data_IF_943851769085
#
_entry.id   IF_943851769085
#
_cell.length_a   1.000
_cell.length_b   1.000
_cell.length_c   1.000
_cell.angle_alpha   90.00
_cell.angle_beta   90.00
_cell.angle_gamma   90.00
#
_symmetry.space_group_name_H-M   'P 1'
#
loop_
_entity.id
_entity.type
_entity.pdbx_description
1 polymer ?
#
# COMPACT_ATOMS: atom_id res chain seq x y z
N UNK A 1 -36.31 3.51 32.10
CA UNK A 1 -35.73 2.59 32.61
C UNK A 1 -34.26 3.04 33.34
N UNK A 2 -34.55 3.43 34.41
CA UNK A 2 -33.39 4.59 35.17
C UNK A 2 -32.17 3.92 35.71
N UNK A 3 -30.97 3.83 35.20
CA UNK A 3 -29.86 3.11 35.32
C UNK A 3 -29.67 3.80 37.22
N UNK A 4 -29.04 2.74 38.42
CA UNK A 4 -29.18 3.20 39.79
C UNK A 4 -28.08 3.97 39.79
N UNK A 5 -27.89 4.40 40.89
CA UNK A 5 -26.83 5.20 41.03
C UNK A 5 -25.53 5.11 41.61
N UNK A 6 -25.53 3.27 41.52
CA UNK A 6 -24.71 2.49 41.41
C UNK A 6 -24.06 1.95 40.89
N UNK A 7 -24.78 1.72 39.53
CA UNK A 7 -24.28 1.71 38.34
C UNK A 7 -23.51 3.13 37.51
N UNK A 8 -23.80 4.09 37.85
CA UNK A 8 -23.41 5.56 37.75
C UNK A 8 -21.66 5.63 38.22
N UNK A 9 -21.65 5.22 39.51
CA UNK A 9 -20.55 5.56 39.97
C UNK A 9 -19.68 4.24 39.82
N UNK A 10 -20.30 3.15 39.00
CA UNK A 10 -19.23 2.14 38.71
C UNK A 10 -18.07 2.22 37.81
N UNK A 11 -18.90 2.83 37.10
CA UNK A 11 -19.05 3.44 35.49
C UNK A 11 -17.71 4.53 35.35
N UNK A 12 -17.91 5.73 36.55
CA UNK A 12 -17.06 6.64 36.60
C UNK A 12 -15.71 6.28 37.10
N UNK A 13 -15.96 5.60 37.96
CA UNK A 13 -14.70 4.35 38.83
C UNK A 13 -13.57 3.81 37.32
N UNK A 14 -14.64 3.16 36.52
CA UNK A 14 -14.10 2.67 35.63
C UNK A 14 -12.92 3.60 34.54
N UNK A 15 -13.94 4.84 34.09
CA UNK A 15 -12.97 6.07 33.06
C UNK A 15 -12.04 6.32 34.02
N UNK A 16 -12.18 6.90 35.20
CA UNK A 16 -10.85 6.84 35.77
C UNK A 16 -9.56 6.71 35.68
N UNK A 17 -9.82 4.83 36.10
CA UNK A 17 -8.84 4.13 35.87
C UNK A 17 -8.23 4.08 34.72
N UNK A 18 -9.02 4.34 33.52
CA UNK A 18 -8.68 4.19 32.32
C UNK A 18 -7.92 5.42 31.98
N UNK A 19 -8.29 6.47 32.36
CA UNK A 19 -7.65 7.97 32.71
C UNK A 19 -6.19 7.64 33.49
N UNK A 20 -5.71 7.28 34.48
CA UNK A 20 -4.76 6.93 35.05
C UNK A 20 -3.75 6.34 34.54
N UNK A 21 -4.50 4.39 33.34
CA UNK A 21 -3.89 3.67 32.77
C UNK A 21 -3.07 4.47 31.55
N UNK A 22 -3.97 5.60 30.96
CA UNK A 22 -3.41 6.41 30.02
C UNK A 22 -2.19 7.70 30.45
N UNK A 23 -1.97 8.08 31.79
CA UNK A 23 -1.24 8.57 31.95
C UNK A 23 0.21 7.79 32.29
N UNK A 24 -0.19 7.36 32.98
CA UNK A 24 1.26 5.92 33.26
C UNK A 24 1.64 5.20 32.00
N UNK A 25 0.86 5.22 31.48
CA UNK A 25 1.28 4.63 29.69
C UNK A 25 2.34 5.78 29.17
N UNK A 26 1.79 7.26 29.40
CA UNK A 26 2.16 7.98 28.40
C UNK A 26 3.88 8.19 29.00
N UNK A 27 3.89 7.95 30.33
CA UNK A 27 4.79 8.83 31.26
C UNK A 27 5.81 7.12 30.88
N UNK A 28 5.39 6.22 31.27
CA UNK A 28 6.17 4.27 30.62
C UNK A 28 7.08 5.17 29.75
N UNK A 29 6.50 5.49 27.99
CA UNK A 29 6.57 5.56 27.01
C UNK A 29 7.91 6.81 27.07
N UNK A 30 7.72 7.91 27.46
CA UNK A 30 8.23 8.69 27.39
C UNK A 30 9.93 8.40 28.41
N UNK A 31 10.02 7.64 29.04
CA UNK A 31 11.09 7.30 29.91
C UNK A 31 11.64 6.26 29.08
N UNK A 32 11.15 4.78 28.22
CA UNK A 32 11.19 3.94 27.67
C UNK A 32 12.59 4.69 26.19
N UNK A 33 11.56 6.19 25.62
CA UNK A 33 11.82 6.74 24.39
C UNK A 33 13.44 7.75 25.02
N UNK A 34 13.36 8.00 26.24
CA UNK A 34 14.62 8.67 26.33
C UNK A 34 15.77 7.72 26.82
N UNK A 35 15.55 6.72 27.51
CA UNK A 35 16.23 5.51 27.29
C UNK A 35 16.79 4.97 26.32
N UNK A 36 15.96 4.94 25.31
CA UNK A 36 16.52 4.11 24.18
C UNK A 36 17.19 5.54 22.93
N UNK A 37 17.02 6.63 23.41
CA UNK A 37 17.98 7.79 22.66
C UNK A 37 18.96 8.06 23.12
N UNK A 38 19.08 7.38 24.81
CA UNK A 38 20.43 7.18 25.43
C UNK A 38 21.73 6.63 24.58
N UNK A 39 20.61 5.35 24.77
CA UNK A 39 21.43 4.20 24.49
C UNK A 39 22.18 4.21 22.56
N UNK A 40 21.31 4.89 21.66
CA UNK A 40 21.78 5.06 20.68
C UNK A 40 22.46 6.17 20.73
N UNK A 41 23.16 7.08 21.39
CA UNK A 41 24.15 8.14 21.81
C UNK A 41 25.30 7.50 22.17
N UNK A 42 25.03 6.78 23.02
CA UNK A 42 25.95 5.84 23.69
C UNK A 42 27.08 5.14 22.56
N UNK A 43 26.44 4.16 21.70
CA UNK A 43 26.46 3.63 20.66
C UNK A 43 26.58 4.09 19.41
N UNK A 44 26.56 5.68 19.43
CA UNK A 44 26.64 6.87 18.02
C UNK A 44 26.14 6.09 16.61
N UNK A 45 24.56 5.92 17.11
CA UNK A 45 23.51 5.68 16.40
C UNK A 45 22.64 6.39 16.03
N UNK A 46 22.46 7.18 17.35
CA UNK A 46 21.22 8.46 17.00
C UNK A 46 21.36 8.93 15.84
N UNK A 47 20.29 9.54 15.54
CA UNK A 47 19.79 10.31 14.24
C UNK A 47 18.45 11.27 14.54
N UNK A 48 19.02 12.41 14.77
CA UNK A 48 17.17 13.33 15.25
C UNK A 48 16.61 13.11 14.24
N UNK A 49 15.38 13.23 14.46
CA UNK A 49 14.27 13.05 13.56
C UNK A 49 14.35 13.67 12.29
N UNK A 50 14.62 14.79 11.87
CA UNK A 50 14.92 15.58 10.83
C UNK A 50 16.20 15.03 9.77
N UNK A 51 16.57 14.05 10.15
CA UNK A 51 17.53 13.58 9.39
C UNK A 51 16.98 12.39 9.00
N UNK A 52 16.55 11.61 10.07
CA UNK A 52 15.48 10.37 9.92
C UNK A 52 14.23 10.61 8.44
N UNK A 53 13.96 11.35 8.65
CA UNK A 53 12.73 12.08 7.74
C UNK A 53 13.54 12.22 6.40
N UNK A 54 14.65 12.84 5.94
CA UNK A 54 15.37 13.57 4.86
C UNK A 54 16.03 12.03 4.10
N UNK A 55 16.58 11.00 5.42
CA UNK A 55 16.68 9.73 4.61
C UNK A 55 15.16 9.46 4.04
N UNK A 56 15.06 8.89 4.74
CA UNK A 56 13.14 8.29 3.83
C UNK A 56 13.13 8.84 3.11
N UNK A 57 12.99 10.61 2.79
CA UNK A 57 12.34 11.24 1.53
C UNK A 57 13.18 10.67 0.59
N UNK A 58 15.02 10.88 0.56
CA UNK A 58 15.90 10.54 -0.17
C UNK A 58 15.78 9.19 -1.02
N UNK A 59 15.53 8.35 -0.22
CA UNK A 59 15.28 7.12 -0.08
C UNK A 59 14.24 6.71 -1.16
N UNK A 60 13.24 7.26 -0.88
CA UNK A 60 11.82 7.39 -1.87
C UNK A 60 11.68 8.40 -3.18
N UNK A 61 12.61 9.11 -3.13
CA UNK A 61 13.18 9.64 -4.36
C UNK A 61 14.23 9.05 -5.06
N UNK A 62 15.22 8.40 -4.86
CA UNK A 62 16.05 7.37 -5.26
C UNK A 62 14.91 6.23 -5.96
N UNK A 63 14.11 6.07 -5.48
CA UNK A 63 13.26 4.99 -5.56
C UNK A 63 12.23 5.10 -6.77
N UNK A 64 11.79 6.66 -6.96
CA UNK A 64 10.93 7.07 -7.90
C UNK A 64 11.58 6.79 -9.19
N UNK A 65 13.00 6.96 -9.14
CA UNK A 65 13.45 7.49 -10.93
C UNK A 65 13.96 5.63 -10.77
N UNK A 66 14.73 4.82 -9.86
CA UNK A 66 15.77 4.07 -10.02
C UNK A 66 15.04 2.06 -9.68
N UNK A 67 13.86 2.54 -8.83
CA UNK A 67 13.23 1.53 -8.36
C UNK A 67 12.13 0.62 -9.45
N UNK A 68 12.29 -0.56 -9.31
CA UNK A 68 10.59 -1.40 -9.96
C UNK A 68 9.26 -0.50 -10.02
N UNK A 69 9.01 -0.16 -11.07
CA UNK A 69 7.92 0.54 -11.33
C UNK A 69 6.44 0.07 -11.52
N UNK A 70 5.79 0.11 -10.91
CA UNK A 70 4.43 0.48 -10.19
C UNK A 70 3.46 1.44 -11.38
N UNK A 71 2.60 0.97 -11.79
CA UNK A 71 2.10 2.27 -12.61
C UNK A 71 0.35 1.58 -11.94
N UNK A 72 -0.22 2.73 -11.14
CA UNK A 72 -1.53 2.58 -10.57
C UNK A 72 -2.82 3.04 -11.79
N UNK A 73 -3.20 2.52 -12.85
CA UNK A 73 -3.96 2.79 -14.12
C UNK A 73 -5.37 3.58 -13.44
N UNK A 74 -5.63 4.69 -13.49
CA UNK A 74 -6.72 5.57 -12.91
C UNK A 74 -7.64 5.81 -14.28
N UNK A 75 -7.23 5.09 -15.56
CA UNK A 75 -8.45 5.21 -16.05
C UNK A 75 -9.43 4.93 -15.76
N UNK A 76 -9.86 4.03 -14.97
CA UNK A 76 -11.68 3.37 -14.36
C UNK A 76 -12.06 4.56 -13.75
N UNK A 77 -11.80 5.97 -13.56
CA UNK A 77 -12.23 6.82 -12.51
C UNK A 77 -13.90 7.18 -12.40
N UNK A 78 -13.90 7.53 -14.08
CA UNK A 78 -15.25 7.59 -14.35
C UNK A 78 -16.50 6.94 -13.86
N UNK A 79 -15.96 5.29 -13.65
CA UNK A 79 -16.85 4.49 -13.39
C UNK A 79 -16.88 4.01 -11.63
N UNK A 80 -16.22 5.09 -10.90
CA UNK A 80 -15.98 4.98 -9.31
C UNK A 80 -17.19 6.03 -8.98
N UNK A 81 -17.70 5.75 -7.99
CA UNK A 81 -18.38 6.32 -7.10
C UNK A 81 -17.58 7.04 -6.02
N UNK A 82 -17.99 8.24 -5.48
CA UNK A 82 -17.19 9.09 -4.68
C UNK A 82 -17.19 8.18 -3.38
N UNK A 83 -17.61 7.30 -2.84
CA UNK A 83 -17.40 6.31 -1.59
C UNK A 83 -15.99 5.15 -2.60
N UNK A 84 -15.79 4.89 -3.71
CA UNK A 84 -14.95 4.63 -3.95
C UNK A 84 -13.90 4.91 -4.50
N UNK A 85 -13.42 6.06 -4.95
CA UNK A 85 -13.01 6.78 -4.98
C UNK A 85 -11.79 7.33 -3.29
N UNK A 86 -12.85 7.77 -2.54
CA UNK A 86 -12.31 7.33 -1.27
C UNK A 86 -11.39 6.03 -0.59
N UNK A 87 -12.22 5.21 -1.24
CA UNK A 87 -11.53 3.55 -0.58
C UNK A 87 -10.13 3.22 -1.48
N UNK A 88 -10.14 3.91 -3.10
CA UNK A 88 -9.04 4.25 -3.16
C UNK A 88 -7.97 5.06 -2.56
N UNK A 89 -8.33 6.13 -2.35
CA UNK A 89 -7.59 7.22 -1.96
C UNK A 89 -6.96 6.32 -0.22
N UNK A 90 -7.74 5.87 0.65
CA UNK A 90 -7.47 4.99 1.35
C UNK A 90 -6.55 3.56 1.19
N UNK A 91 -6.99 3.06 -0.04
CA UNK A 91 -5.08 2.09 -0.24
C UNK A 91 -4.06 3.09 -0.58
N UNK A 92 -4.52 4.25 -1.09
CA UNK A 92 -3.33 4.98 -1.34
C UNK A 92 -2.21 5.21 -0.43
N UNK A 93 -2.86 5.40 0.59
CA UNK A 93 -2.96 6.32 1.83
C UNK A 93 -1.44 4.76 2.23
N UNK A 94 -2.65 3.37 2.62
CA UNK A 94 -1.49 2.71 3.02
C UNK A 94 -0.58 2.20 2.48
N UNK A 95 -0.51 1.74 0.70
CA UNK A 95 0.73 1.51 0.21
C UNK A 95 1.25 2.63 0.43
N UNK A 96 1.39 3.36 0.36
CA UNK A 96 2.41 4.60 0.47
C UNK A 96 2.91 4.33 1.67
N UNK A 97 2.39 4.17 2.73
CA UNK A 97 2.91 4.46 4.60
C UNK A 97 3.96 2.98 4.65
N UNK A 98 3.33 2.07 3.70
CA UNK A 98 4.50 0.57 3.54
C UNK A 98 5.50 0.70 2.45
N UNK A 99 5.15 1.29 1.84
CA UNK A 99 6.33 1.45 0.81
C UNK A 99 7.72 2.65 1.38
N UNK A 100 7.04 3.56 1.96
CA UNK A 100 7.88 4.29 3.00
C UNK A 100 8.73 3.62 4.18
N UNK A 101 8.35 3.02 4.54
CA UNK A 101 8.95 1.80 5.57
C UNK A 101 10.02 0.54 4.90
N UNK A 102 9.96 0.32 3.62
CA UNK A 102 10.46 -0.45 3.30
C UNK A 102 11.92 0.11 2.78
N UNK A 103 13.40 -0.68 2.98
CA UNK A 103 14.18 -1.05 2.69
C UNK A 103 14.77 -0.48 1.09
N UNK A 104 13.80 -1.30 0.29
CA UNK A 104 13.95 -1.35 -1.28
C UNK A 104 12.50 -0.56 -1.98
N UNK A 105 11.95 0.66 -1.28
CA UNK A 105 10.85 1.17 -2.00
C UNK A 105 10.77 0.92 -3.54
N UNK A 106 9.26 0.88 -4.00
CA UNK A 106 9.22 0.87 -5.66
C UNK A 106 8.78 2.04 -5.94
N UNK A 107 8.78 2.37 -7.18
CA UNK A 107 8.72 3.67 -7.69
C UNK A 107 6.68 3.37 -8.29
N UNK A 108 6.30 4.08 -7.16
CA UNK A 108 4.69 3.87 -7.33
C UNK A 108 4.44 5.38 -7.87
N UNK A 109 3.68 5.25 -9.41
CA UNK A 109 3.47 6.28 -10.48
C UNK A 109 1.67 5.62 -10.55
N UNK A 110 0.67 6.85 -10.26
CA UNK A 110 -0.47 7.09 -10.74
C UNK A 110 -0.68 7.66 -12.50
N UNK A 111 -0.71 7.31 -13.32
CA UNK A 111 -1.37 7.59 -14.82
C UNK A 111 -2.52 7.04 -14.95
N UNK A 112 -2.69 8.07 -16.63
CA UNK A 112 -4.39 7.93 -16.48
C UNK A 112 -5.06 9.11 -15.15
N UNK A 113 -3.86 9.65 -14.60
CA UNK A 113 -4.75 10.59 -13.37
C UNK A 113 -4.66 11.98 -13.58
N UNK A 114 -5.88 12.53 -13.80
CA UNK A 114 -6.45 14.18 -13.78
C UNK A 114 -5.89 14.00 -12.41
N UNK A 115 -5.01 15.51 -12.04
CA UNK A 115 -4.99 16.24 -11.45
C UNK A 115 -6.29 16.83 -11.06
N UNK A 116 -7.06 16.96 -11.74
CA UNK A 116 -8.50 17.84 -11.47
C UNK A 116 -10.29 16.90 -11.02
N UNK A 117 -9.60 16.00 -11.14
CA UNK A 117 -10.63 14.51 -11.46
C UNK A 117 -11.11 14.05 -9.72
N UNK A 118 -12.19 13.43 -9.54
CA UNK A 118 -12.83 12.74 -7.96
C UNK A 118 -11.48 12.45 -7.51
N UNK A 119 -10.63 11.18 -8.14
CA UNK A 119 -9.58 10.29 -7.42
C UNK A 119 -8.70 11.73 -7.15
N UNK A 120 -8.33 12.50 -7.98
CA UNK A 120 -7.43 13.82 -7.14
C UNK A 120 -7.92 14.17 -5.94
N UNK A 121 -9.29 15.01 -5.55
CA UNK A 121 -9.70 15.46 -4.44
C UNK A 121 -10.05 14.41 -3.23
N UNK A 122 -10.43 13.03 -3.74
CA UNK A 122 -10.14 12.24 -2.53
C UNK A 122 -8.79 11.68 -2.07
N UNK A 123 -7.67 11.40 -2.63
CA UNK A 123 -6.35 11.61 -2.54
C UNK A 123 -5.96 12.96 -1.35
N UNK A 124 -5.44 13.95 -1.88
CA UNK A 124 -5.74 15.23 -1.23
C UNK A 124 -6.40 15.18 0.03
N UNK A 125 -7.89 14.93 0.20
CA UNK A 125 -8.56 14.88 1.51
C UNK A 125 -8.37 13.72 2.33
N UNK A 126 -7.90 12.09 1.98
CA UNK A 126 -7.74 11.15 2.60
C UNK A 126 -6.11 11.14 3.46
N UNK A 127 -5.17 11.70 2.22
CA UNK A 127 -3.92 11.41 2.37
C UNK A 127 -3.19 12.54 2.81
N UNK A 128 -2.92 12.45 4.16
CA UNK A 128 -2.07 14.06 4.44
C UNK A 128 -0.71 13.83 3.86
N UNK A 129 -0.95 15.25 3.28
CA UNK A 129 0.25 15.83 2.58
C UNK A 129 0.40 15.07 1.19
N UNK A 130 -0.12 14.78 0.78
CA UNK A 130 -0.65 13.84 -0.97
C UNK A 130 0.45 14.41 -1.53
N UNK A 131 0.30 16.18 -1.78
CA UNK A 131 1.09 16.81 -2.36
C UNK A 131 2.83 16.81 -2.38
N UNK A 132 2.94 16.05 -1.31
CA UNK A 132 4.51 15.94 -0.90
C UNK A 132 5.17 14.44 -1.03
N UNK A 133 3.77 13.46 -1.64
CA UNK A 133 3.99 12.13 -1.53
C UNK A 133 5.34 12.06 -3.12
N UNK A 134 6.41 11.06 -2.80
CA UNK A 134 7.55 10.64 -3.80
C UNK A 134 6.90 9.61 -4.55
N UNK A 135 5.97 10.39 -5.31
CA UNK A 135 5.23 9.59 -6.41
C UNK A 135 4.95 10.10 -7.77
N UNK A 136 4.92 9.57 -8.82
CA UNK A 136 4.68 9.87 -10.07
C UNK A 136 2.72 10.22 -10.42
N UNK A 137 2.87 11.26 -10.79
CA UNK A 137 1.27 11.75 -11.60
C UNK A 137 1.63 12.18 -12.72
N UNK A 138 1.02 11.69 -13.79
CA UNK A 138 1.07 11.41 -14.94
C UNK A 138 -0.45 11.12 -15.49
N UNK A 139 -1.14 12.34 -16.46
CA UNK A 139 -2.56 12.36 -17.27
C UNK A 139 -1.91 10.86 -18.39
N UNK A 140 -0.79 10.74 -18.51
CA UNK A 140 -0.17 9.94 -19.61
C UNK A 140 -0.78 8.62 -19.47
N UNK A 141 -0.77 7.70 -20.36
CA UNK A 141 -1.07 6.02 -20.61
C UNK A 141 0.36 5.87 -20.00
N UNK A 142 0.88 4.52 -19.28
CA UNK A 142 1.80 3.67 -19.28
C UNK A 142 2.70 3.75 -20.22
N UNK A 143 2.44 3.22 -21.80
CA UNK A 143 2.95 3.19 -22.68
C UNK A 143 3.86 4.81 -23.38
N UNK A 144 3.07 5.56 -22.39
CA UNK A 144 3.62 6.95 -23.12
C UNK A 144 5.17 6.67 -22.29
N UNK A 145 4.97 6.82 -20.90
CA UNK A 145 5.91 7.75 -20.10
C UNK A 145 7.00 6.47 -20.01
N UNK A 146 6.73 5.01 -20.12
CA UNK A 146 7.90 3.78 -20.32
C UNK A 146 9.09 4.18 -20.99
N UNK A 147 10.56 3.63 -20.33
CA UNK A 147 10.98 3.96 -21.25
C UNK A 147 11.24 2.19 -22.35
N UNK A 148 11.23 2.34 -23.47
CA UNK A 148 11.14 1.44 -24.69
C UNK A 148 11.94 0.19 -24.30
N UNK A 149 12.90 0.21 -23.62
CA UNK A 149 13.85 -0.60 -22.98
C UNK A 149 12.96 -1.71 -21.85
N UNK A 150 12.11 -1.39 -21.29
CA UNK A 150 11.20 -1.76 -20.14
C UNK A 150 9.79 -2.33 -20.53
N UNK A 151 9.48 -3.34 -20.25
CA UNK A 151 8.45 -4.73 -20.73
C UNK A 151 7.32 -4.17 -19.30
N UNK A 152 6.19 -3.97 -20.34
CA UNK A 152 4.79 -3.30 -19.54
C UNK A 152 4.10 -4.66 -18.99
N UNK A 153 3.93 -4.88 -18.09
CA UNK A 153 2.67 -6.43 -17.41
C UNK A 153 1.79 -5.59 -16.52
N UNK A 154 0.94 -6.34 -16.90
CA UNK A 154 -0.45 -5.92 -16.08
C UNK A 154 -0.82 -7.08 -15.47
N UNK A 155 -0.91 -6.61 -13.67
CA UNK A 155 -1.29 -7.84 -12.91
C UNK A 155 -2.94 -7.90 -13.12
N UNK A 156 -3.23 -8.76 -13.70
CA UNK A 156 -5.09 -9.21 -13.25
C UNK A 156 -4.86 -10.63 -12.43
N UNK A 157 -5.50 -10.50 -11.66
CA UNK A 157 -6.10 -11.96 -10.85
C UNK A 157 -7.02 -12.75 -11.88
N UNK A 158 -7.53 -12.31 -13.07
CA UNK A 158 -8.01 -13.20 -14.35
C UNK A 158 -7.10 -13.50 -15.33
N UNK A 159 -5.46 -13.61 -15.37
CA UNK A 159 -4.60 -13.76 -16.25
C UNK A 159 -4.48 -15.40 -15.71
N UNK A 160 -4.02 -15.86 -16.76
CA UNK A 160 -3.92 -17.56 -16.74
C UNK A 160 -2.87 -17.73 -16.46
N UNK A 161 -1.60 -17.35 -16.84
CA UNK A 161 -0.10 -17.50 -16.43
C UNK A 161 0.16 -16.79 -15.01
N UNK A 162 1.07 -17.30 -13.82
CA UNK A 162 1.60 -17.01 -12.76
C UNK A 162 3.02 -15.92 -12.99
N UNK A 163 2.73 -14.95 -12.08
CA UNK A 163 4.32 -13.88 -12.27
C UNK A 163 5.08 -14.57 -11.46
N UNK A 164 6.14 -15.28 -11.99
CA UNK A 164 7.17 -15.88 -11.63
C UNK A 164 8.07 -15.45 -10.66
N UNK A 165 8.76 -14.41 -11.10
CA UNK A 165 9.50 -13.37 -10.30
C UNK A 165 9.44 -12.05 -10.96
N UNK A 166 9.58 -11.00 -9.92
CA UNK A 166 10.35 -9.57 -10.16
C UNK A 166 11.47 -9.31 -10.62
N UNK A 167 10.95 -8.25 -12.03
CA UNK A 167 12.46 -8.08 -12.79
C UNK A 167 12.66 -6.24 -12.94
N UNK A 168 13.42 -5.88 -12.91
CA UNK A 168 14.13 -4.54 -12.99
C UNK A 168 13.26 -4.23 -14.53
N UNK A 169 13.71 -4.84 -15.52
CA UNK A 169 13.07 -4.61 -17.01
C UNK A 169 11.74 -4.52 -17.22
N UNK A 170 11.34 -4.51 -16.05
CA UNK A 170 9.85 -4.73 -16.63
C UNK A 170 8.63 -3.30 -15.10
N UNK A 171 7.75 -2.64 -15.94
CA UNK A 171 7.16 -2.17 -15.25
C UNK A 171 5.63 -3.04 -15.07
N UNK A 172 5.38 -2.83 -13.81
CA UNK A 172 3.58 -3.39 -13.35
C UNK A 172 2.71 -2.61 -13.02
N UNK A 173 1.94 -3.22 -14.27
CA UNK A 173 0.52 -2.16 -14.05
C UNK A 173 -0.57 -2.94 -13.20
N UNK A 174 -1.42 -1.67 -12.09
CA UNK A 174 -2.26 -2.54 -11.22
C UNK A 174 -3.50 -1.50 -11.64
N UNK A 175 -4.99 -2.40 -12.14
CA UNK A 175 -5.73 -1.22 -12.31
C UNK A 175 -6.11 -0.95 -11.18
N UNK A 176 -6.81 0.69 -10.90
CA UNK A 176 -7.10 1.54 -10.10
C UNK A 176 -8.43 1.27 -10.00
N UNK A 177 -9.31 0.07 -10.13
CA UNK A 177 -10.56 -0.33 -9.82
C UNK A 177 -11.27 -0.75 -8.34
N UNK A 178 -11.56 0.14 -7.50
CA UNK A 178 -12.32 -0.36 -6.44
C UNK A 178 -13.81 -0.46 -6.11
N UNK A 179 -14.49 -1.52 -6.77
CA UNK A 179 -15.53 -1.96 -6.23
C UNK A 179 -16.36 -2.34 -5.63
N UNK A 180 -17.41 -2.21 -5.78
CA UNK A 180 -18.25 -3.03 -4.45
C UNK A 180 -18.54 -4.07 -5.47
N UNK A 181 -18.66 -4.47 -6.26
CA UNK A 181 -19.00 -5.72 -7.52
C UNK A 181 -17.71 -5.72 -8.21
N UNK A 182 -16.96 -6.85 -7.97
CA UNK A 182 -15.96 -6.89 -9.25
C UNK A 182 -16.57 -7.26 -10.59
N UNK A 183 -15.79 -6.57 -11.35
CA UNK A 183 -15.85 -6.81 -12.89
C UNK A 183 -14.87 -7.03 -13.07
N UNK A 184 -14.97 -8.66 -13.52
CA UNK A 184 -13.94 -9.56 -13.68
C UNK A 184 -13.67 -9.52 -15.26
N UNK A 185 -12.26 -9.74 -15.31
CA UNK A 185 -12.01 -9.79 -16.63
C UNK A 185 -11.11 -8.08 -16.75
N UNK A 186 -11.69 -7.40 -16.24
CA UNK A 186 -11.39 -5.59 -16.52
C UNK A 186 -10.17 -5.50 -16.88
N UNK A 187 -9.10 -5.95 -16.17
CA UNK A 187 -7.87 -5.32 -16.15
C UNK A 187 -7.04 -6.20 -17.39
N UNK A 188 -7.50 -7.50 -17.62
CA UNK A 188 -6.83 -8.54 -18.50
C UNK A 188 -7.34 -8.22 -19.67
N UNK A 189 -8.52 -7.57 -20.12
CA UNK A 189 -8.94 -7.07 -21.34
C UNK A 189 -8.22 -6.15 -21.60
N UNK A 190 -8.19 -5.15 -20.98
CA UNK A 190 -6.93 -3.73 -21.29
C UNK A 190 -6.06 -4.23 -21.61
N UNK A 191 -5.28 -5.45 -20.98
CA UNK A 191 -3.93 -5.59 -21.34
C UNK A 191 -4.01 -5.98 -22.65
N UNK A 192 -4.71 -6.93 -22.99
CA UNK A 192 -5.05 -7.82 -24.31
C UNK A 192 -5.26 -6.74 -25.69
N UNK A 193 -6.30 -5.68 -24.87
CA UNK A 193 -6.42 -5.00 -26.18
C UNK A 193 -5.38 -3.72 -26.40
N UNK A 194 -4.49 -3.56 -25.21
CA UNK A 194 -3.45 -2.86 -25.43
C UNK A 194 -2.00 -3.28 -26.27
N UNK A 195 -2.12 -5.01 -26.14
CA UNK A 195 -1.01 -6.09 -26.62
C UNK A 195 -0.31 -6.30 -25.79
N UNK A 196 -0.46 -5.88 -24.27
CA UNK A 196 0.48 -6.36 -22.86
C UNK A 196 -0.01 -7.62 -22.66
N UNK A 197 1.09 -8.48 -22.23
CA UNK A 197 0.88 -9.49 -21.23
C UNK A 197 0.55 -9.30 -20.13
N UNK A 198 -0.67 -10.27 -19.46
CA UNK A 198 -1.07 -10.00 -18.37
C UNK A 198 -0.59 -11.26 -17.59
N UNK A 199 -0.27 -10.89 -16.38
CA UNK A 199 0.04 -12.28 -15.23
C UNK A 199 -0.69 -12.11 -13.65
N UNK A 200 -0.77 -13.03 -13.05
CA UNK A 200 -1.82 -12.99 -12.10
C UNK A 200 -0.33 -13.15 -10.77
N UNK A 201 -0.58 -12.63 -9.59
CA UNK A 201 0.14 -13.48 -8.46
C UNK A 201 0.34 -14.60 -8.30
N UNK A 202 1.54 -15.27 -7.49
CA UNK A 202 1.60 -17.47 -7.76
C UNK A 202 0.13 -17.30 -6.48
N UNK A 203 -0.78 -17.16 -6.02
CA UNK A 203 -1.46 -17.64 -4.84
C UNK A 203 -1.81 -18.91 -5.04
N UNK A 204 -2.41 -19.39 -6.40
CA UNK A 204 -3.00 -20.62 -6.62
C UNK A 204 -2.24 -21.63 -6.20
N UNK A 205 -0.53 -21.30 -6.43
CA UNK A 205 0.74 -22.13 -6.67
C UNK A 205 1.19 -22.28 -4.92
N UNK A 206 1.18 -21.52 -4.56
CA UNK A 206 1.49 -21.22 -2.83
C UNK A 206 0.36 -21.66 -1.42
N UNK A 207 -1.07 -21.44 -2.00
CA UNK A 207 -1.81 -21.54 -1.01
C UNK A 207 -2.80 -22.98 -1.34
N UNK A 208 -2.96 -23.55 0.24
CA UNK A 208 -3.53 -24.85 -0.35
C UNK A 208 -4.64 -24.64 0.53
N UNK A 209 -5.82 -25.04 -0.80
CA UNK A 209 -7.43 -24.51 -0.74
C UNK A 209 -8.15 -23.81 -2.37
N UNK A 210 -9.21 -24.12 -1.94
CA UNK A 210 -10.20 -23.29 -3.53
C UNK A 210 -10.39 -22.07 -2.97
N UNK A 211 -9.71 -21.06 -3.37
CA UNK A 211 -9.83 -19.65 -3.50
C UNK A 211 -11.06 -19.50 -4.61
N UNK A 212 -12.10 -18.91 -3.69
CA UNK A 212 -12.87 -18.35 -4.13
C UNK A 212 -13.43 -17.06 -4.83
N UNK A 213 -12.10 -15.87 -4.52
CA UNK A 213 -12.01 -14.99 -5.21
C UNK A 213 -10.68 -14.61 -4.77
N UNK A 214 -9.85 -14.08 -5.65
CA UNK A 214 -8.65 -14.59 -6.03
C UNK A 214 -8.17 -12.27 -5.74
N UNK A 215 -9.43 -11.89 -6.01
CA UNK A 215 -8.78 -10.23 -6.14
C UNK A 215 -8.16 -9.70 -4.51
N UNK A 216 -7.59 -9.40 -5.06
CA UNK A 216 -6.59 -8.25 -4.43
C UNK A 216 -7.11 -6.89 -4.20
N UNK A 217 -7.40 -6.16 -3.28
CA UNK A 217 -7.19 -4.45 -2.81
C UNK A 217 -5.30 -4.24 -3.47
N UNK A 218 -4.73 -3.49 -4.01
CA UNK A 218 -4.64 -2.77 -4.48
C UNK A 218 -2.55 -2.58 -3.36
N UNK A 219 -3.51 -1.80 -2.44
CA UNK A 219 -2.49 -2.16 -1.39
C UNK A 219 -1.82 -3.18 -0.84
N UNK A 220 -2.42 -4.60 -1.24
CA UNK A 220 -2.53 -5.85 -0.60
C UNK A 220 -1.49 -6.07 -1.76
N UNK A 221 -1.23 -5.79 -2.89
CA UNK A 221 -0.84 -6.47 -4.11
C UNK A 221 0.84 -5.72 -3.73
N UNK A 222 0.79 -4.43 -3.65
CA UNK A 222 2.27 -4.16 -2.65
C UNK A 222 2.85 -4.37 -1.66
N UNK A 223 2.01 -4.45 -0.57
CA UNK A 223 2.52 -5.23 0.45
C UNK A 223 3.29 -6.59 0.49
N UNK A 224 2.60 -7.15 -0.57
CA UNK A 224 3.34 -8.83 -1.14
C UNK A 224 4.33 -8.30 -2.11
N UNK A 225 4.16 -7.71 -3.09
CA UNK A 225 5.39 -7.26 -3.94
C UNK A 225 7.26 -6.91 -3.19
N UNK A 226 6.47 -5.76 -2.20
CA UNK A 226 7.93 -5.54 -1.02
C UNK A 226 8.24 -6.43 -0.43
N UNK A 227 7.40 -7.81 0.22
CA UNK A 227 7.65 -8.74 1.11
C UNK A 227 8.58 -9.27 0.31
N UNK A 228 8.04 -10.13 -0.97
CA UNK A 228 9.00 -10.62 -1.79
C UNK A 228 10.47 -10.05 -2.24
N UNK A 229 10.14 -8.54 -2.23
CA UNK A 229 11.92 -8.17 -2.28
C UNK A 229 12.52 -7.75 -1.20
N UNK A 230 12.06 -7.97 -0.27
CA UNK A 230 12.72 -7.90 1.34
C UNK A 230 13.08 -9.26 1.48
N UNK A 231 12.46 -10.63 1.21
CA UNK A 231 12.99 -11.62 1.21
C UNK A 231 13.88 -12.27 0.16
N UNK A 232 14.13 -12.30 -0.54
CA UNK A 232 15.16 -12.43 -1.70
C UNK A 232 14.64 -13.02 -2.37
N UNK A 233 12.90 -12.89 -2.64
CA UNK A 233 12.03 -13.50 -3.74
C UNK A 233 11.09 -15.27 -3.56
N UNK A 234 11.12 -15.15 -2.18
CA UNK A 234 10.63 -16.22 -1.90
C UNK A 234 8.85 -15.73 -1.64
N UNK A 235 8.02 -16.66 -3.00
CA UNK A 235 6.38 -15.88 -3.33
C UNK A 235 5.94 -16.88 -1.82
N UNK A 236 6.53 -17.93 -1.61
CA UNK A 236 5.36 -18.43 -0.42
C UNK A 236 5.45 -17.55 0.61
N UNK A 237 6.57 -17.39 1.22
CA UNK A 237 6.62 -16.71 2.56
C UNK A 237 6.02 -14.86 2.37
N UNK A 238 6.50 -14.55 1.42
CA UNK A 238 5.80 -13.02 0.70
C UNK A 238 4.24 -13.26 1.16
N UNK A 239 3.45 -14.53 0.61
CA UNK A 239 1.93 -14.11 0.57
C UNK A 239 1.45 -14.89 1.69
N UNK A 240 2.34 -15.73 2.45
CA UNK A 240 1.87 -16.27 3.89
C UNK A 240 1.97 -14.69 4.69
N UNK A 241 3.00 -14.06 4.53
CA UNK A 241 2.89 -13.15 5.83
C UNK A 241 1.92 -11.68 5.48
N UNK A 242 1.69 -11.64 3.93
CA UNK A 242 0.80 -10.51 3.61
C UNK A 242 -0.32 -10.68 3.07
N UNK A 243 -0.87 -12.27 2.54
CA UNK A 243 -2.30 -12.25 2.31
C UNK A 243 -3.17 -12.15 3.28
N UNK A 244 -4.29 -11.53 3.44
CA UNK A 244 -5.33 -11.48 3.99
C UNK A 244 -5.79 -12.62 4.54
N UNK A 245 -5.97 -12.86 5.91
CA UNK A 245 -6.35 -14.23 6.79
C UNK A 245 -7.65 -14.94 6.01
N UNK A 246 -8.41 -14.34 4.82
CA UNK A 246 -9.48 -15.22 4.19
C UNK A 246 -8.60 -16.27 3.33
N UNK A 247 -7.39 -16.25 2.61
CA UNK A 247 -6.39 -16.91 2.03
C UNK A 247 -5.62 -17.92 2.60
N UNK A 248 -5.85 -17.62 3.60
CA UNK A 248 -5.16 -18.70 4.94
C UNK A 248 -5.94 -20.02 5.63
N UNK A 249 -6.68 -20.12 4.72
CA UNK A 249 -7.72 -21.02 5.84
C UNK A 249 -7.76 -21.64 4.62
#
# INVERSE_FOLDING_TARGET
MFLTDSCQKKYRRILQRKKERRKQEKVRRKIALRNKIREDIELNRYHSKKFLKKEVSNRLQIALHEGIRIYIDCSYEALMSPKECNKFAQQLCRLYGANKKATKPLSINLVNFSQHGPLFHACQSKCDGFLKYKIGLYSETPSSITPENIEIVYLSPDAKEPLVSISENCAYVLGCLVDEHILKGRSRQEAENQGFRAVRLPIGEFTSGKISNPVLAINHVVDIMLAYMANGGDWKEALYSKLPGRFLR
#
